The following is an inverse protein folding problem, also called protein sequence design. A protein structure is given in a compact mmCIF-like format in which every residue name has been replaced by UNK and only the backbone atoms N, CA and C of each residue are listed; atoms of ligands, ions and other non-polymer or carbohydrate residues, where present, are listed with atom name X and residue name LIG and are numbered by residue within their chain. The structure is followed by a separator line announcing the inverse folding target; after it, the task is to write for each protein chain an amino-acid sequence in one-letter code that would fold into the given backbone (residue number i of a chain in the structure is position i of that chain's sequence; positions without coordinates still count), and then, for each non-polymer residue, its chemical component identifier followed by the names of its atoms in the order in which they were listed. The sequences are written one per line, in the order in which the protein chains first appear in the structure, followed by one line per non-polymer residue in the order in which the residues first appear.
data_IF_907025422277
#
_entry.id   IF_907025422277
#
_cell.length_a   1.000
_cell.length_b   1.000
_cell.length_c   1.000
_cell.angle_alpha   90.00
_cell.angle_beta   90.00
_cell.angle_gamma   90.00
#
_symmetry.space_group_name_H-M   'P 1'
#
loop_
_entity.id
_entity.type
_entity.pdbx_description
1 polymer ?
#
# COMPACT_ATOMS: atom_id res chain seq x y z
N UNK A 1 5.08 -33.08 4.46
CA UNK A 1 6.63 -32.69 3.91
C UNK A 1 6.68 -31.88 4.53
N UNK A 2 8.29 -31.18 4.87
CA UNK A 2 8.83 -30.41 5.87
C UNK A 2 8.73 -29.37 4.75
N UNK A 3 8.08 -28.15 5.53
CA UNK A 3 8.84 -26.63 4.83
C UNK A 3 9.81 -26.71 5.01
N UNK A 4 10.89 -26.24 4.11
CA UNK A 4 12.13 -25.79 4.48
C UNK A 4 12.34 -24.55 5.29
N UNK A 5 13.85 -25.28 5.93
CA UNK A 5 13.95 -23.98 7.56
C UNK A 5 14.33 -22.26 7.15
N UNK A 6 14.30 -21.83 7.94
CA UNK A 6 14.44 -20.61 7.29
C UNK A 6 15.88 -20.48 6.77
N UNK A 7 16.41 -19.52 5.74
CA UNK A 7 17.83 -19.37 5.58
C UNK A 7 18.58 -18.60 6.54
N UNK A 8 18.25 -17.64 7.31
CA UNK A 8 18.73 -17.11 8.49
C UNK A 8 17.32 -16.55 9.13
N UNK A 9 17.46 -16.61 10.70
CA UNK A 9 16.66 -16.00 11.53
C UNK A 9 17.30 -15.28 12.80
N UNK A 10 16.97 -13.98 13.39
CA UNK A 10 17.51 -13.57 14.23
C UNK A 10 16.23 -12.98 15.25
N UNK A 11 16.65 -12.20 16.68
CA UNK A 11 15.43 -11.16 17.00
C UNK A 11 15.81 -9.66 16.48
N UNK A 12 15.76 -8.67 16.20
CA UNK A 12 15.49 -7.25 15.86
C UNK A 12 14.42 -6.54 16.79
N UNK A 13 14.99 -5.40 16.98
CA UNK A 13 14.13 -4.74 17.81
C UNK A 13 13.97 -3.56 16.87
N UNK A 14 12.63 -3.16 16.34
CA UNK A 14 12.20 -2.27 15.19
C UNK A 14 10.81 -1.45 15.87
N UNK A 15 11.06 -0.74 16.28
CA UNK A 15 10.22 0.85 16.53
C UNK A 15 9.88 0.74 18.24
N UNK A 16 11.12 0.20 18.56
CA UNK A 16 10.98 -0.17 19.79
C UNK A 16 10.27 -1.27 20.92
N UNK A 17 10.18 -2.41 19.78
CA UNK A 17 9.17 -3.09 19.96
C UNK A 17 9.98 -4.73 19.70
N UNK A 18 9.89 -5.64 20.22
CA UNK A 18 11.07 -6.72 19.88
C UNK A 18 10.28 -7.85 18.79
N UNK A 19 11.18 -8.16 17.80
CA UNK A 19 10.67 -9.15 16.81
C UNK A 19 11.62 -9.92 16.40
N UNK A 20 11.19 -11.24 16.46
CA UNK A 20 11.54 -12.55 15.67
C UNK A 20 11.47 -12.45 14.01
N UNK A 21 12.57 -12.13 13.60
CA UNK A 21 12.93 -11.70 11.86
C UNK A 21 13.39 -13.64 11.25
N UNK A 22 13.17 -13.75 10.21
CA UNK A 22 12.92 -15.25 10.03
C UNK A 22 12.92 -14.94 8.00
N UNK A 23 14.27 -15.06 7.39
CA UNK A 23 14.31 -14.47 5.65
C UNK A 23 13.87 -16.25 5.71
N UNK A 24 13.05 -16.93 4.70
CA UNK A 24 12.43 -17.82 3.70
C UNK A 24 12.95 -17.41 2.74
N UNK A 25 13.25 -18.83 1.78
CA UNK A 25 13.70 -18.46 0.37
C UNK A 25 12.60 -19.18 -0.08
N UNK A 26 11.89 -18.21 -1.77
CA UNK A 26 11.14 -18.63 -2.13
C UNK A 26 11.45 -18.71 -3.60
N UNK A 27 12.10 -19.22 -4.35
CA UNK A 27 12.72 -19.87 -5.52
C UNK A 27 11.49 -19.77 -6.51
N UNK A 28 11.26 -19.11 -7.68
CA UNK A 28 12.10 -18.58 -7.92
C UNK A 28 11.78 -16.95 -7.81
N UNK A 29 10.95 -16.80 -7.03
CA UNK A 29 10.54 -15.33 -6.94
C UNK A 29 11.59 -14.75 -5.93
N UNK A 30 12.47 -15.05 -4.99
CA UNK A 30 13.26 -14.07 -4.35
C UNK A 30 13.68 -15.07 -2.78
N UNK A 31 13.15 -14.01 -2.03
CA UNK A 31 13.29 -14.19 -0.18
C UNK A 31 11.99 -13.60 0.18
N UNK A 32 11.28 -14.00 1.16
CA UNK A 32 10.36 -13.43 2.12
C UNK A 32 10.68 -13.48 3.30
N UNK A 33 10.69 -12.16 4.39
CA UNK A 33 11.37 -11.58 5.05
C UNK A 33 9.77 -12.20 6.06
N UNK A 34 9.90 -12.39 7.14
CA UNK A 34 8.82 -12.64 8.34
C UNK A 34 9.02 -11.71 9.30
N UNK A 35 8.73 -10.80 10.00
CA UNK A 35 9.05 -10.55 11.08
C UNK A 35 7.36 -10.93 12.37
N UNK A 36 7.80 -11.25 13.77
CA UNK A 36 6.76 -11.93 14.22
C UNK A 36 6.65 -10.73 15.93
N UNK A 37 6.17 -9.79 16.01
CA UNK A 37 6.27 -9.38 17.10
C UNK A 37 5.90 -10.65 18.28
N UNK A 38 7.06 -10.50 19.19
CA UNK A 38 7.39 -11.52 20.44
C UNK A 38 5.99 -11.38 21.52
N UNK A 39 5.73 -10.02 21.86
CA UNK A 39 4.68 -9.90 22.65
C UNK A 39 3.01 -10.40 22.20
N UNK A 40 2.44 -9.51 21.32
CA UNK A 40 1.21 -9.49 20.31
C UNK A 40 1.00 -10.56 19.73
N UNK A 41 2.28 -11.49 19.11
CA UNK A 41 2.11 -12.39 17.80
C UNK A 41 1.72 -11.36 16.46
N UNK A 42 1.88 -10.04 16.71
CA UNK A 42 1.43 -9.46 14.90
C UNK A 42 2.54 -9.94 14.31
N UNK A 43 2.24 -10.32 12.81
CA UNK A 43 3.09 -10.78 11.81
C UNK A 43 2.99 -9.66 11.02
N UNK A 44 3.79 -9.29 10.50
CA UNK A 44 4.64 -8.77 9.42
C UNK A 44 5.34 -9.65 8.12
N UNK A 45 4.94 -9.36 6.77
CA UNK A 45 5.97 -10.32 5.23
C UNK A 45 6.34 -9.11 4.64
N UNK A 46 7.47 -9.20 4.07
CA UNK A 46 7.86 -8.39 3.15
C UNK A 46 8.55 -9.50 1.72
N UNK A 47 7.91 -9.05 0.97
CA UNK A 47 8.43 -10.36 -0.24
C UNK A 47 9.99 -9.24 -1.01
N UNK A 48 10.41 -10.14 -1.10
CA UNK A 48 11.94 -9.23 -2.35
C UNK A 48 11.96 -9.89 -3.10
N UNK A 49 11.60 -9.37 -4.40
CA UNK A 49 11.95 -10.59 -5.38
C UNK A 49 13.02 -10.24 -5.92
N UNK A 50 13.39 -11.22 -7.14
CA UNK A 50 14.77 -11.48 -7.22
C UNK A 50 15.55 -10.66 -8.07
N UNK A 51 14.60 -9.41 -8.50
CA UNK A 51 15.14 -8.08 -9.26
C UNK A 51 16.01 -7.40 -8.25
N UNK A 52 15.01 -7.14 -6.87
CA UNK A 52 15.25 -6.37 -6.43
C UNK A 52 15.99 -6.52 -5.50
N UNK A 53 16.92 -7.89 -5.35
CA UNK A 53 17.73 -8.83 -4.12
C UNK A 53 18.68 -8.42 -5.08
N UNK A 54 18.65 -8.74 -7.07
CA UNK A 54 19.80 -8.58 -7.29
C UNK A 54 20.03 -7.04 -7.92
N UNK A 55 19.41 -6.23 -8.01
CA UNK A 55 19.48 -4.36 -7.65
C UNK A 55 19.91 -4.17 -6.20
N UNK A 56 19.75 -4.47 -5.38
CA UNK A 56 20.53 -4.37 -3.99
C UNK A 56 22.14 -5.26 -3.69
N UNK A 57 22.83 -6.02 -5.15
CA UNK A 57 23.52 -6.32 -5.09
C UNK A 57 23.67 -7.70 -3.55
N UNK A 58 22.31 -8.40 -3.19
CA UNK A 58 22.36 -9.74 -2.44
C UNK A 58 22.05 -11.16 -3.23
N UNK A 59 22.73 -12.14 -2.48
CA UNK A 59 22.64 -13.55 -3.34
C UNK A 59 21.89 -14.27 -2.09
N UNK A 60 21.66 -14.19 -1.59
CA UNK A 60 20.86 -14.96 -0.50
C UNK A 60 21.78 -15.91 0.83
N UNK A 61 22.99 -15.23 0.84
CA UNK A 61 24.01 -15.97 1.93
C UNK A 61 23.06 -15.38 3.08
N UNK A 62 23.85 -16.29 4.09
CA UNK A 62 23.68 -15.94 5.57
C UNK A 62 24.22 -14.42 5.93
N UNK A 63 24.99 -13.57 4.98
CA UNK A 63 25.68 -12.86 5.30
C UNK A 63 24.87 -11.66 5.03
N UNK A 64 24.34 -11.72 3.40
CA UNK A 64 23.67 -11.13 2.60
C UNK A 64 22.24 -11.26 3.23
N UNK A 65 21.46 -12.12 4.14
CA UNK A 65 20.12 -12.28 4.94
C UNK A 65 20.64 -11.28 6.20
N UNK A 66 21.40 -11.03 6.90
CA UNK A 66 21.83 -10.54 7.85
C UNK A 66 22.05 -9.02 7.54
N UNK A 67 22.39 -8.55 6.47
CA UNK A 67 22.57 -7.31 5.74
C UNK A 67 21.22 -6.81 5.86
N UNK A 68 20.15 -7.70 5.12
CA UNK A 68 18.51 -7.40 4.64
C UNK A 68 18.05 -7.01 5.69
N UNK A 69 18.17 -8.25 7.29
CA UNK A 69 17.51 -8.03 8.32
C UNK A 69 17.70 -6.35 8.82
N UNK A 70 19.27 -6.63 9.34
CA UNK A 70 19.72 -4.86 9.65
C UNK A 70 19.24 -3.57 8.69
N UNK A 71 18.71 -3.76 8.12
CA UNK A 71 18.35 -2.75 6.94
C UNK A 71 16.98 -2.74 7.13
N UNK A 72 16.06 -3.50 7.80
CA UNK A 72 14.32 -3.42 7.73
C UNK A 72 14.04 -2.11 8.64
N UNK A 73 12.91 -1.36 8.19
CA UNK A 73 12.39 -0.84 8.86
C UNK A 73 10.54 -0.50 8.70
N UNK A 74 9.92 0.12 9.48
CA UNK A 74 8.70 0.24 8.83
C UNK A 74 8.34 1.58 8.38
N UNK A 75 7.71 1.27 7.26
CA UNK A 75 6.79 2.32 6.43
C UNK A 75 5.50 2.58 6.47
N UNK A 76 5.08 3.67 6.63
CA UNK A 76 3.76 3.71 6.88
C UNK A 76 3.32 4.02 5.17
N UNK A 77 2.12 2.58 4.82
CA UNK A 77 1.39 3.16 3.30
C UNK A 77 0.74 4.37 3.27
N UNK A 78 0.84 4.85 1.91
CA UNK A 78 -0.82 5.61 2.09
C UNK A 78 -1.86 5.53 2.45
N UNK A 79 -2.35 4.18 2.51
CA UNK A 79 -2.79 3.53 3.19
C UNK A 79 -3.65 3.92 4.93
N UNK A 80 -2.63 4.01 5.70
CA UNK A 80 -2.08 3.87 6.80
C UNK A 80 -1.25 3.00 7.89
N UNK A 81 -1.21 2.21 6.50
CA UNK A 81 -0.85 0.58 7.25
C UNK A 81 0.57 0.36 7.65
N UNK A 82 1.41 0.04 8.67
CA UNK A 82 2.67 -0.57 8.84
C UNK A 82 2.99 -1.44 7.58
N UNK A 83 4.31 -1.15 6.74
CA UNK A 83 4.42 -2.20 6.04
C UNK A 83 5.95 -1.90 6.09
N UNK A 84 6.89 -3.77 6.18
CA UNK A 84 8.32 -3.79 6.40
C UNK A 84 8.26 -3.55 5.02
N UNK A 85 9.67 -2.48 5.02
CA UNK A 85 10.54 -2.17 4.20
C UNK A 85 11.76 -2.14 4.48
N UNK A 86 13.37 -2.20 3.26
CA UNK A 86 15.00 -1.95 3.66
C UNK A 86 15.22 -0.60 2.88
N UNK A 87 16.04 -0.26 4.02
CA UNK A 87 17.04 0.78 3.27
C UNK A 87 18.18 0.27 2.25
N UNK A 88 18.06 -0.62 2.09
CA UNK A 88 19.23 -1.07 1.16
C UNK A 88 18.61 0.18 -0.52
N UNK A 89 19.86 0.44 -1.14
CA UNK A 89 19.04 1.13 -2.56
C UNK A 89 19.20 -0.14 -3.66
N UNK A 90 18.10 0.09 -4.57
CA UNK A 90 17.53 -1.08 -5.29
C UNK A 90 16.12 -1.86 -5.16
N UNK A 91 15.89 -1.45 -3.70
CA UNK A 91 14.99 -1.89 -2.99
C UNK A 91 13.58 -1.15 -2.89
N UNK A 92 12.28 -1.64 -3.96
CA UNK A 92 11.14 -0.88 -4.26
C UNK A 92 10.66 -0.79 -2.78
N UNK A 93 9.97 0.26 -2.62
CA UNK A 93 8.46 0.61 -1.93
C UNK A 93 7.70 -1.02 -1.90
N UNK A 94 7.39 -1.15 -0.26
CA UNK A 94 6.10 -1.75 -0.43
C UNK A 94 5.07 -1.25 -1.26
N UNK A 95 4.12 -2.06 -2.79
CA UNK A 95 3.00 -1.42 -3.38
C UNK A 95 1.81 -1.47 -1.57
N UNK A 96 0.75 -0.56 -2.16
CA UNK A 96 -0.49 -0.20 -0.94
C UNK A 96 -1.24 -1.44 -0.43
N UNK A 97 -1.76 -2.18 0.39
CA UNK A 97 -2.53 -2.89 0.82
C UNK A 97 -3.90 -2.46 0.15
N UNK A 98 -4.28 -3.25 -0.46
CA UNK A 98 -5.67 -2.82 -0.91
C UNK A 98 -6.06 -4.00 -0.08
N UNK A 99 -7.16 -3.15 1.75
CA UNK A 99 -7.48 -3.31 2.31
C UNK A 99 -8.66 -3.14 2.82
N UNK A 100 -9.55 -3.01 3.39
CA UNK A 100 -11.37 -2.53 3.97
C UNK A 100 -10.63 -1.28 4.37
N UNK A 101 -10.18 -1.02 6.06
CA UNK A 101 -9.25 -0.17 5.98
C UNK A 101 -8.24 1.20 5.39
N UNK A 102 -7.49 0.15 4.36
CA UNK A 102 -6.77 1.47 3.13
C UNK A 102 -8.18 2.06 1.96
N UNK A 103 -9.05 1.27 2.07
CA UNK A 103 -10.15 2.08 0.96
C UNK A 103 -10.69 3.06 1.87
N UNK A 104 -10.96 2.85 2.96
CA UNK A 104 -11.92 3.85 3.96
C UNK A 104 -10.70 5.18 4.25
N UNK A 105 -9.78 4.87 4.42
CA UNK A 105 -8.40 5.92 4.82
C UNK A 105 -8.53 6.66 3.43
N UNK A 106 -8.60 6.00 2.32
CA UNK A 106 -8.40 6.73 0.62
C UNK A 106 -9.65 7.51 0.30
N UNK A 107 -10.71 7.04 0.72
CA UNK A 107 -11.83 7.84 0.18
C UNK A 107 -12.26 8.65 1.31
N UNK A 108 -12.03 8.91 2.80
CA UNK A 108 -11.59 10.11 3.35
C UNK A 108 -10.57 10.92 3.27
N UNK A 109 -9.37 10.58 2.74
CA UNK A 109 -8.02 11.84 3.05
C UNK A 109 -8.05 11.79 1.65
N UNK A 110 -8.31 11.49 0.65
CA UNK A 110 -8.03 11.65 -0.74
C UNK A 110 -8.29 13.39 -1.28
N UNK A 111 -7.43 14.37 -1.60
CA UNK A 111 -8.18 16.03 -2.11
C UNK A 111 -8.58 15.63 -3.69
N UNK A 112 -9.23 16.22 -3.98
CA UNK A 112 -9.86 16.68 -5.18
C UNK A 112 -9.70 17.94 -5.21
N UNK A 113 -8.99 18.74 -5.65
CA UNK A 113 -8.68 20.27 -5.30
C UNK A 113 -8.21 20.80 -4.41
N UNK A 114 -9.17 21.91 -3.99
CA UNK A 114 -9.27 22.20 -1.98
C UNK A 114 -10.04 21.41 -1.67
N UNK A 115 -10.87 20.41 -1.63
CA UNK A 115 -12.16 19.30 -1.24
C UNK A 115 -11.02 17.85 -0.79
N UNK A 116 -12.15 17.48 -0.11
CA UNK A 116 -11.67 16.17 -0.01
C UNK A 116 -12.72 15.24 -1.29
N UNK A 117 -12.49 13.69 -1.53
CA UNK A 117 -13.29 13.06 -2.76
C UNK A 117 -14.44 13.13 -2.03
N UNK A 118 -14.61 12.47 -0.81
CA UNK A 118 -15.62 12.28 -0.46
C UNK A 118 -16.81 13.42 -0.19
N UNK A 119 -16.14 14.76 0.15
CA UNK A 119 -17.25 16.18 0.15
C UNK A 119 -17.99 16.20 -1.32
N UNK A 120 -17.02 16.31 -2.30
CA UNK A 120 -17.62 15.84 -3.81
C UNK A 120 -18.52 15.62 -4.22
N UNK A 121 -17.94 13.85 -3.83
CA UNK A 121 -19.36 12.87 -3.94
C UNK A 121 -20.46 12.91 -3.54
N UNK A 122 -20.24 13.27 -2.27
CA UNK A 122 -21.41 13.68 -1.35
C UNK A 122 -22.31 14.74 -2.08
N UNK A 123 -22.27 15.70 -2.27
CA UNK A 123 -22.69 16.45 -2.55
C UNK A 123 -23.32 15.93 -4.21
N UNK A 124 -22.75 15.53 -4.98
CA UNK A 124 -23.26 14.96 -6.25
C UNK A 124 -24.46 13.89 -5.81
N UNK A 125 -24.26 13.36 -4.71
CA UNK A 125 -25.05 11.80 -4.53
C UNK A 125 -26.40 12.38 -3.46
N UNK A 126 -26.76 13.41 -3.25
CA UNK A 126 -27.38 14.76 -2.58
C UNK A 126 -28.67 14.96 -4.19
N UNK A 127 -27.75 15.76 -4.82
CA UNK A 127 -28.57 15.78 -6.35
C UNK A 127 -29.39 14.51 -6.86
N UNK A 128 -28.56 13.90 -6.62
CA UNK A 128 -28.94 12.42 -7.42
C UNK A 128 -30.22 12.14 -6.26
N UNK A 129 -30.32 11.93 -5.06
CA UNK A 129 -31.06 11.71 -4.07
C UNK A 129 -32.26 12.46 -4.10
N UNK A 130 -32.22 14.23 -5.01
CA UNK A 130 -33.50 15.27 -5.16
C UNK A 130 -34.23 14.34 -6.59
N UNK A 131 -33.71 14.08 -7.67
CA UNK A 131 -33.57 14.21 -8.77
C UNK A 131 -34.36 12.67 -8.58
N UNK A 132 -34.00 11.76 -8.12
CA UNK A 132 -34.46 10.59 -8.05
C UNK A 132 -34.26 9.45 -9.71
N UNK A 133 -33.13 9.83 -10.19
CA UNK A 133 -33.36 8.76 -11.66
C UNK A 133 -33.55 7.45 -11.79
N UNK A 134 -33.99 6.61 -12.40
CA UNK A 134 -33.78 5.14 -12.44
C UNK A 134 -32.37 4.31 -12.93
N UNK A 135 -31.98 3.44 -12.17
CA UNK A 135 -31.06 2.51 -13.38
C UNK A 135 -29.89 3.32 -13.70
N UNK A 136 -29.13 3.35 -15.35
CA UNK A 136 -28.50 3.80 -15.73
C UNK A 136 -28.20 5.07 -15.26
N UNK A 137 -29.47 5.88 -15.66
CA UNK A 137 -29.37 7.41 -16.05
C UNK A 137 -29.54 7.68 -13.98
N UNK A 138 -29.39 7.11 -13.75
CA UNK A 138 -28.70 7.38 -12.22
C UNK A 138 -27.25 7.47 -12.28
N UNK A 139 -26.23 6.59 -12.59
CA UNK A 139 -24.69 6.98 -13.02
C UNK A 139 -24.37 7.80 -13.90
N UNK A 140 -25.32 7.88 -15.30
CA UNK A 140 -24.77 8.49 -16.27
C UNK A 140 -25.24 10.19 -15.92
N UNK A 141 -26.21 10.33 -14.70
CA UNK A 141 -25.73 12.12 -14.19
C UNK A 141 -25.00 12.07 -13.18
N UNK A 142 -25.30 11.17 -12.43
CA UNK A 142 -23.82 11.73 -11.22
C UNK A 142 -22.49 11.64 -11.95
N UNK A 143 -22.01 11.12 -13.12
CA UNK A 143 -21.01 11.06 -13.85
C UNK A 143 -20.75 12.05 -14.70
N UNK A 144 -21.63 12.83 -15.32
CA UNK A 144 -21.61 14.36 -15.71
C UNK A 144 -21.31 15.26 -14.36
N UNK A 145 -22.51 15.09 -13.49
CA UNK A 145 -22.24 15.82 -12.48
C UNK A 145 -20.73 15.90 -12.19
N UNK A 146 -20.08 15.21 -11.66
CA UNK A 146 -18.53 14.69 -11.24
C UNK A 146 -18.08 15.59 -11.99
N UNK A 147 -18.02 15.38 -13.46
CA UNK A 147 -16.92 16.20 -14.25
C UNK A 147 -17.07 17.41 -14.14
N UNK A 148 -18.36 18.12 -14.27
CA UNK A 148 -18.50 19.68 -14.43
C UNK A 148 -18.34 19.87 -12.83
N UNK A 149 -18.13 19.31 -11.63
CA UNK A 149 -18.12 19.80 -10.42
C UNK A 149 -16.66 19.19 -10.14
N UNK A 150 -15.82 19.02 -11.04
CA UNK A 150 -14.52 18.35 -9.84
C UNK A 150 -13.46 19.48 -10.15
N UNK A 151 -12.91 19.34 -8.60
CA UNK A 151 -12.38 20.64 -7.98
C UNK A 151 -10.68 20.66 -8.76
N UNK A 152 -10.84 19.42 -9.67
CA UNK A 152 -9.50 19.07 -9.68
C UNK A 152 -9.06 19.40 -11.03
N UNK A 153 -10.24 19.65 -11.90
CA UNK A 153 -9.90 20.10 -13.19
C UNK A 153 -10.73 21.65 -13.99
N UNK A 154 -9.73 22.49 -14.50
CA UNK A 154 -10.43 23.61 -14.85
C UNK A 154 -11.75 23.70 -16.08
N UNK A 155 -12.82 24.33 -15.20
CA UNK A 155 -14.14 24.25 -16.44
C UNK A 155 -13.58 24.46 -17.96
N UNK A 156 -13.67 23.77 -18.59
CA UNK A 156 -13.84 23.76 -20.62
C UNK A 156 -14.59 24.21 -20.55
N UNK A 157 -14.70 25.57 -20.86
CA UNK A 157 -15.89 26.33 -21.41
C UNK A 157 -15.38 26.37 -23.23
N UNK A 158 -16.72 25.41 -23.75
CA UNK A 158 -16.42 25.66 -25.25
C UNK A 158 -16.41 27.16 -25.46
N UNK A 159 -15.37 26.93 -26.32
CA UNK A 159 -15.12 28.39 -27.10
C UNK A 159 -15.84 28.08 -28.43
N UNK A 160 -17.08 28.97 -28.35
CA UNK A 160 -17.98 29.04 -29.35
C UNK A 160 -16.90 29.23 -30.63
N UNK A 161 -17.65 28.55 -32.08
CA UNK A 161 -16.84 28.92 -33.00
C UNK A 161 -17.88 29.36 -33.73
#
# INVERSE_FOLDING_TARGET
MQRPGPLYSTGLLLNGDDYHVAVHDVEPAGVVVVATQTAKNLVFSRNFTKQELTAAGLTKTPLDCARLVDSLLFVVSPTQEPQLHSTISGVRRPDPIASGAAAEVYLTTTRVGTETFLDVLQRGLIVLCKEKPMGLNAVAMLGHWLLEHNPSQPLVSKASS
#
